data_IF_710952074113
#
_entry.id   IF_710952074113
#
_cell.length_a   1.000
_cell.length_b   1.000
_cell.length_c   1.000
_cell.angle_alpha   90.00
_cell.angle_beta   90.00
_cell.angle_gamma   90.00
#
_symmetry.space_group_name_H-M   'P 1'
#
loop_
_entity.id
_entity.type
_entity.pdbx_description
1 polymer ?
#
# COMPACT_ATOMS: atom_id res chain seq x y z
N UNK A 1 13.15 5.22 34.23
CA UNK A 1 14.30 5.26 33.12
C UNK A 1 14.68 4.10 32.97
N UNK A 2 14.79 2.65 33.74
CA UNK A 2 15.59 1.38 33.75
C UNK A 2 14.43 1.08 32.57
N UNK A 3 13.34 1.07 32.57
CA UNK A 3 11.78 0.36 32.00
C UNK A 3 11.93 0.92 30.24
N UNK A 4 12.46 2.27 30.17
CA UNK A 4 12.25 2.84 28.91
C UNK A 4 13.45 2.56 28.36
N UNK A 5 14.67 2.53 29.01
CA UNK A 5 15.83 2.14 27.81
C UNK A 5 15.63 0.47 27.78
N UNK A 6 15.08 -0.32 28.52
CA UNK A 6 15.20 -1.72 27.85
C UNK A 6 13.70 -1.82 26.91
N UNK A 7 12.55 -1.41 27.11
CA UNK A 7 11.48 -0.60 26.09
C UNK A 7 12.24 -0.44 24.31
N UNK A 8 13.32 0.72 24.37
CA UNK A 8 13.79 1.40 23.81
C UNK A 8 14.57 -0.15 22.95
N UNK A 9 15.37 -0.66 23.50
CA UNK A 9 16.54 -1.66 23.14
C UNK A 9 16.09 -3.29 23.17
N UNK A 10 14.75 -3.35 23.18
CA UNK A 10 13.73 -4.43 22.86
C UNK A 10 13.70 -5.02 21.16
N UNK A 11 14.53 -5.94 20.87
CA UNK A 11 14.74 -6.33 19.42
C UNK A 11 13.98 -7.16 18.86
N UNK A 12 12.75 -7.72 20.02
CA UNK A 12 11.75 -8.64 19.85
C UNK A 12 11.02 -8.71 18.98
N UNK A 13 10.41 -9.24 17.59
CA UNK A 13 9.31 -8.90 16.98
C UNK A 13 7.81 -9.24 18.02
N UNK A 14 7.74 -9.40 18.97
CA UNK A 14 7.25 -10.20 19.34
C UNK A 14 6.05 -8.99 20.26
N UNK A 15 4.67 -9.78 20.20
CA UNK A 15 3.81 -9.03 21.53
C UNK A 15 2.62 -8.32 20.95
N UNK A 16 1.93 -7.38 21.61
CA UNK A 16 0.89 -6.72 20.86
C UNK A 16 1.10 -5.67 20.32
N UNK A 17 2.12 -5.06 20.66
CA UNK A 17 3.18 -3.71 19.96
C UNK A 17 2.91 -3.20 18.71
N UNK A 18 3.89 -5.12 18.02
CA UNK A 18 3.96 -4.98 16.69
C UNK A 18 2.87 -5.38 15.77
N UNK A 19 1.69 -5.29 16.91
CA UNK A 19 0.49 -6.16 15.60
C UNK A 19 -0.01 -4.25 15.40
N UNK A 20 -0.35 -3.68 16.60
CA UNK A 20 -0.41 -2.26 16.48
C UNK A 20 0.11 -1.59 15.34
N UNK A 21 1.80 -1.35 16.04
CA UNK A 21 2.01 -0.91 14.41
C UNK A 21 1.83 -1.20 12.91
N UNK A 22 2.21 -2.73 13.28
CA UNK A 22 1.43 -3.17 11.62
C UNK A 22 0.38 -2.64 11.04
N UNK A 23 -0.95 -2.31 12.06
CA UNK A 23 -1.72 -1.77 11.84
C UNK A 23 -2.27 -0.40 11.43
N UNK A 24 -1.22 0.41 11.95
CA UNK A 24 -1.07 1.98 12.36
C UNK A 24 -0.56 2.02 10.91
N UNK A 25 0.78 1.00 9.81
CA UNK A 25 1.44 1.32 9.38
C UNK A 25 0.55 1.00 7.43
N UNK A 26 -0.28 -0.22 7.93
CA UNK A 26 -0.84 -0.07 6.71
C UNK A 26 -2.33 0.22 6.58
N UNK A 27 -2.77 1.06 7.55
CA UNK A 27 -3.89 2.21 7.41
C UNK A 27 -3.04 3.75 7.11
N UNK A 28 -2.57 4.17 7.32
CA UNK A 28 -1.79 5.18 7.44
C UNK A 28 -1.01 5.44 5.60
N UNK A 29 -0.38 4.21 5.38
CA UNK A 29 1.10 3.96 3.94
C UNK A 29 -0.76 3.84 3.05
N UNK A 30 -2.22 3.40 3.21
CA UNK A 30 -3.03 2.84 2.11
C UNK A 30 -3.79 4.39 2.27
N UNK A 31 -4.24 5.07 3.35
CA UNK A 31 -4.59 6.22 2.67
C UNK A 31 -4.14 7.13 2.68
N UNK A 32 -2.20 7.73 2.49
CA UNK A 32 -1.43 8.82 1.68
C UNK A 32 -1.50 7.76 0.43
N UNK A 33 -1.05 6.59 0.09
CA UNK A 33 -1.88 6.22 -1.28
C UNK A 33 -3.31 6.80 -1.95
N UNK A 34 -4.64 6.49 -1.21
CA UNK A 34 -5.89 6.75 -2.02
C UNK A 34 -6.04 8.61 -1.91
N UNK A 35 -5.38 9.36 -1.01
CA UNK A 35 -5.20 10.82 -0.99
C UNK A 35 -4.55 11.35 -2.04
N UNK A 36 -3.32 10.80 -2.12
CA UNK A 36 -1.90 11.56 -2.87
C UNK A 36 -2.63 11.04 -4.44
N UNK A 37 -2.54 10.22 -4.50
CA UNK A 37 -2.66 8.63 -5.75
C UNK A 37 -3.88 8.36 -6.69
N UNK A 38 -4.92 8.12 -5.16
CA UNK A 38 -6.11 7.76 -5.91
C UNK A 38 -7.35 8.83 -6.08
N UNK A 39 -7.67 9.99 -5.40
CA UNK A 39 -8.57 10.96 -5.42
C UNK A 39 -8.13 12.10 -6.53
N UNK A 40 -6.63 12.35 -6.71
CA UNK A 40 -6.70 13.20 -7.93
C UNK A 40 -6.89 12.68 -9.80
N UNK A 41 -7.34 10.92 -9.56
CA UNK A 41 -7.78 10.55 -11.13
C UNK A 41 -9.24 10.65 -10.77
N UNK A 42 -9.90 10.63 -9.46
CA UNK A 42 -11.21 11.12 -9.79
C UNK A 42 -11.63 12.55 -9.75
N UNK A 43 -10.73 13.43 -10.11
CA UNK A 43 -10.91 15.07 -9.67
C UNK A 43 -11.12 15.44 -8.77
N UNK A 44 -10.86 14.91 -7.67
CA UNK A 44 -11.06 15.30 -6.24
C UNK A 44 -9.61 16.04 -5.86
N UNK A 45 -9.82 17.36 -5.49
CA UNK A 45 -8.72 17.91 -4.40
C UNK A 45 -7.76 18.42 -6.00
N UNK A 46 -8.17 18.67 -7.17
CA UNK A 46 -7.50 18.71 -8.32
C UNK A 46 -8.23 19.71 -9.31
N UNK A 47 -7.33 20.43 -9.76
CA UNK A 47 -8.31 21.51 -11.07
C UNK A 47 -9.05 20.44 -11.94
N UNK A 48 -8.33 19.48 -12.67
CA UNK A 48 -8.24 18.46 -13.61
C UNK A 48 -8.39 17.30 -13.08
N UNK A 49 -8.99 16.19 -13.85
CA UNK A 49 -8.45 15.08 -13.35
C UNK A 49 -7.39 14.64 -13.72
N UNK A 50 -6.57 13.53 -13.25
CA UNK A 50 -5.46 13.10 -13.45
C UNK A 50 -5.28 12.09 -14.88
N UNK A 51 -5.16 12.35 -15.91
CA UNK A 51 -5.19 11.24 -17.02
C UNK A 51 -3.89 10.20 -16.72
N UNK A 52 -4.49 8.88 -16.57
CA UNK A 52 -3.56 7.77 -15.97
C UNK A 52 -2.42 7.98 -17.11
N UNK A 53 -0.95 7.69 -16.57
CA UNK A 53 -0.14 7.08 -17.76
C UNK A 53 -0.67 5.67 -18.34
N UNK A 54 -0.08 5.24 -19.15
CA UNK A 54 -0.63 3.84 -19.93
C UNK A 54 0.91 3.63 -20.84
N UNK A 55 1.58 3.34 -20.03
CA UNK A 55 2.96 2.88 -20.74
C UNK A 55 3.41 1.53 -21.05
N UNK A 56 1.98 0.72 -20.73
CA UNK A 56 2.33 -0.84 -20.83
C UNK A 56 0.78 -0.89 -22.57
N UNK A 57 0.96 0.28 -22.75
CA UNK A 57 -0.59 0.54 -24.23
C UNK A 57 -1.33 -0.35 -23.96
N UNK A 58 -1.84 -0.74 -23.05
CA UNK A 58 -3.24 -1.25 -22.82
C UNK A 58 -4.44 -0.61 -23.53
N UNK A 59 -5.88 -1.77 -23.50
CA UNK A 59 -6.64 -0.77 -23.73
C UNK A 59 -6.86 0.18 -22.79
N UNK A 60 -7.27 1.73 -23.32
CA UNK A 60 -7.16 2.61 -22.45
C UNK A 60 -8.55 2.27 -21.21
N UNK A 61 -9.56 1.83 -21.32
CA UNK A 61 -10.56 1.73 -20.67
C UNK A 61 -10.05 0.96 -19.10
N UNK A 62 -9.37 -0.30 -19.80
CA UNK A 62 -8.77 -1.43 -19.00
C UNK A 62 -7.30 -0.28 -17.89
N UNK A 63 -6.95 0.05 -18.54
CA UNK A 63 -5.92 0.86 -18.07
C UNK A 63 -6.04 1.61 -16.48
N UNK A 64 -7.26 2.83 -17.07
CA UNK A 64 -7.71 3.27 -16.37
C UNK A 64 -8.27 2.57 -15.05
N UNK A 65 -9.40 1.77 -15.29
CA UNK A 65 -10.01 1.38 -13.94
C UNK A 65 -8.76 0.62 -13.28
N UNK A 66 -8.18 0.01 -13.80
CA UNK A 66 -7.29 -1.21 -12.83
C UNK A 66 -6.29 0.16 -12.16
N UNK A 67 -5.60 0.90 -12.77
CA UNK A 67 -5.10 2.16 -11.89
C UNK A 67 -5.86 2.88 -10.50
N UNK A 68 -7.30 3.19 -11.13
CA UNK A 68 -8.35 3.18 -10.27
C UNK A 68 -8.72 2.73 -9.26
N UNK A 69 -8.67 1.02 -9.54
CA UNK A 69 -9.24 0.52 -8.53
C UNK A 69 -7.59 0.34 -7.56
N UNK A 70 -6.60 -0.33 -8.42
CA UNK A 70 -5.32 -0.07 -7.54
C UNK A 70 -4.73 1.38 -6.31
N UNK A 71 -5.50 2.35 -6.73
CA UNK A 71 -5.05 3.27 -5.80
C UNK A 71 -6.63 3.80 -4.92
N UNK A 72 -7.79 3.44 -5.44
CA UNK A 72 -8.61 3.41 -4.73
C UNK A 72 -9.47 2.51 -3.78
N UNK A 73 -9.52 1.11 -4.51
CA UNK A 73 -10.39 0.35 -3.90
C UNK A 73 -9.13 -0.79 -3.21
N UNK A 74 -8.58 -1.48 -3.94
CA UNK A 74 -7.57 -2.16 -3.03
C UNK A 74 -7.09 -1.52 -1.93
N UNK A 75 -6.74 -0.71 -1.61
CA UNK A 75 -6.09 -0.09 -0.53
C UNK A 75 -7.12 0.09 0.74
N UNK A 76 -8.12 0.31 0.29
CA UNK A 76 -9.63 -0.15 1.15
C UNK A 76 -9.58 -1.60 2.30
N UNK A 77 -9.12 -2.66 1.22
CA UNK A 77 -9.00 -4.08 1.74
C UNK A 77 -7.81 -4.05 2.27
N UNK A 78 -6.22 -2.98 2.16
CA UNK A 78 -5.89 -3.23 2.94
C UNK A 78 -5.71 -2.62 4.36
N UNK A 79 -6.92 -1.37 4.51
CA UNK A 79 -7.16 -0.42 5.78
C UNK A 79 -7.57 -1.82 6.66
N UNK A 80 -8.83 -2.11 6.01
CA UNK A 80 -9.60 -3.13 7.27
C UNK A 80 -8.92 -4.56 7.30
N UNK A 81 -7.64 -4.81 6.29
CA UNK A 81 -6.87 -6.31 6.78
C UNK A 81 -7.80 -7.43 5.88
N UNK A 82 -8.48 -7.19 4.98
CA UNK A 82 -9.37 -8.44 4.46
C UNK A 82 -8.70 -8.84 3.25
N UNK A 83 -8.39 -9.94 2.70
CA UNK A 83 -7.31 -10.59 1.77
C UNK A 83 -6.06 -9.96 1.39
N UNK A 84 -5.57 -9.54 2.73
CA UNK A 84 -4.46 -8.65 2.30
C UNK A 84 -3.33 -8.57 1.76
N UNK A 85 -3.05 -9.76 1.49
CA UNK A 85 -1.57 -10.33 0.12
C UNK A 85 -2.53 -10.63 -0.91
N UNK A 86 -3.32 -10.82 -1.14
CA UNK A 86 -4.20 -10.82 -2.47
C UNK A 86 -4.61 -9.29 -2.60
N UNK A 87 -4.81 -8.21 -2.34
CA UNK A 87 -5.60 -6.72 -2.00
C UNK A 87 -3.85 -6.23 -2.61
N UNK A 88 -2.82 -6.59 -1.78
CA UNK A 88 -1.98 -5.80 -2.45
C UNK A 88 -0.92 -6.05 -4.09
N UNK A 89 -1.63 -7.00 -4.05
CA UNK A 89 -0.56 -7.28 -5.86
C UNK A 89 -1.18 -6.44 -7.02
N UNK A 90 -2.26 -5.70 -7.12
CA UNK A 90 -2.69 -4.82 -7.97
C UNK A 90 -1.65 -3.49 -7.64
N UNK A 91 -1.66 -3.47 -6.17
CA UNK A 91 -1.70 -2.07 -5.73
C UNK A 91 0.28 -2.03 -6.74
N UNK A 92 0.60 -3.33 -6.45
CA UNK A 92 2.34 -3.30 -6.22
C UNK A 92 2.27 -3.35 -7.60
N UNK A 93 1.59 -3.72 -8.61
CA UNK A 93 1.42 -4.13 -10.16
C UNK A 93 1.33 -2.41 -10.96
N UNK A 94 0.93 -1.59 -9.91
CA UNK A 94 0.59 0.02 -10.59
C UNK A 94 2.02 0.28 -10.00
N UNK A 95 2.52 0.55 -8.76
CA UNK A 95 3.56 1.01 -8.60
C UNK A 95 4.87 0.65 -8.92
N UNK A 96 5.01 -0.72 -9.40
CA UNK A 96 6.41 -1.13 -9.93
C UNK A 96 5.96 -0.71 -11.14
N UNK A 97 5.67 -0.77 -12.21
CA UNK A 97 5.17 -0.25 -13.34
C UNK A 97 5.39 1.18 -13.13
N UNK A 98 5.37 2.07 -12.45
CA UNK A 98 5.20 3.14 -12.16
C UNK A 98 7.04 3.48 -12.06
N UNK A 99 7.42 2.55 -11.26
CA UNK A 99 8.83 2.75 -10.77
C UNK A 99 9.80 2.21 -11.91
N UNK A 100 9.49 0.90 -12.38
CA UNK A 100 10.66 0.08 -13.66
C UNK A 100 10.25 0.34 -15.07
N UNK A 101 8.97 1.09 -15.68
CA UNK A 101 8.79 1.16 -16.76
C UNK A 101 8.55 2.35 -16.98
N UNK A 102 7.70 3.40 -16.23
CA UNK A 102 7.25 4.44 -16.57
C UNK A 102 8.38 5.42 -16.26
N UNK A 103 9.15 5.75 -15.08
CA UNK A 103 10.13 6.44 -14.56
C UNK A 103 11.33 5.61 -14.86
N UNK A 104 11.48 4.61 -15.64
CA UNK A 104 13.11 4.09 -15.95
C UNK A 104 14.15 4.80 -15.89
N UNK A 105 13.92 5.70 -16.88
CA UNK A 105 14.61 6.47 -17.20
C UNK A 105 14.80 8.51 -16.61
N UNK A 106 14.53 8.07 -15.70
CA UNK A 106 13.76 9.48 -15.13
C UNK A 106 15.11 9.45 -13.97
N UNK A 107 15.61 10.37 -13.17
CA UNK A 107 16.48 10.41 -12.10
C UNK A 107 15.81 10.04 -10.45
N UNK A 108 16.70 9.46 -9.89
CA UNK A 108 15.85 8.88 -8.75
C UNK A 108 15.13 9.66 -7.71
N UNK A 109 15.61 11.09 -7.74
CA UNK A 109 14.54 12.32 -6.91
C UNK A 109 13.17 12.08 -7.55
N UNK A 110 12.75 11.70 -9.19
CA UNK A 110 11.46 11.61 -9.56
C UNK A 110 10.76 10.72 -9.43
N UNK A 111 11.45 8.83 -9.59
CA UNK A 111 11.36 7.87 -9.07
C UNK A 111 10.98 7.09 -8.13
N UNK A 112 11.66 8.22 -6.78
CA UNK A 112 11.63 7.52 -5.09
C UNK A 112 10.03 7.11 -4.60
N UNK A 113 9.02 7.93 -5.34
CA UNK A 113 7.78 7.51 -4.55
C UNK A 113 7.18 6.35 -5.36
N UNK A 114 6.89 6.52 -6.35
CA UNK A 114 6.30 4.73 -6.33
C UNK A 114 7.54 3.82 -5.58
N UNK A 115 8.69 3.76 -5.94
CA UNK A 115 9.30 3.24 -4.99
C UNK A 115 9.15 2.75 -3.78
N UNK A 116 9.09 3.72 -2.99
CA UNK A 116 8.90 3.93 -1.59
C UNK A 116 7.65 3.13 -1.05
N UNK A 117 6.66 3.59 -1.98
CA UNK A 117 5.20 2.87 -2.18
C UNK A 117 5.50 1.12 -2.53
N UNK A 118 6.06 0.64 -3.31
CA UNK A 118 6.65 -0.37 -3.63
C UNK A 118 7.31 -1.63 -2.73
N UNK A 119 8.24 -0.52 -2.18
CA UNK A 119 9.12 -1.09 -0.82
C UNK A 119 8.05 -1.47 0.48
N UNK A 120 7.40 -0.82 0.66
CA UNK A 120 6.21 -0.61 1.82
C UNK A 120 5.28 -1.77 1.56
N UNK A 121 4.79 -1.65 0.26
CA UNK A 121 3.41 -2.92 0.03
C UNK A 121 4.30 -4.06 -0.07
N UNK A 122 5.72 -4.65 -0.62
CA UNK A 122 5.79 -5.58 -0.83
C UNK A 122 6.66 -6.32 0.80
N UNK A 123 6.65 -5.31 1.50
CA UNK A 123 7.05 -5.45 3.08
C UNK A 123 5.59 -5.75 4.32
N UNK A 124 4.44 -5.31 3.35
CA UNK A 124 3.27 -5.60 3.86
C UNK A 124 2.71 -7.48 3.06
N UNK A 125 3.20 -7.74 2.03
CA UNK A 125 2.68 -8.86 1.39
C UNK A 125 3.50 -10.03 1.83
N UNK A 126 4.66 -9.94 2.51
CA UNK A 126 5.45 -10.60 3.17
C UNK A 126 4.77 -11.16 4.96
N UNK A 127 5.34 -9.80 5.74
CA UNK A 127 4.84 -9.85 7.23
C UNK A 127 3.18 -10.27 7.54
N UNK A 128 2.03 -10.04 6.31
CA UNK A 128 0.70 -10.11 6.19
C UNK A 128 0.34 -8.80 7.08
N UNK A 129 -1.13 -8.95 7.51
CA UNK A 129 -1.82 -7.94 8.01
C UNK A 129 -1.83 -7.76 9.18
N UNK A 130 -1.26 -9.07 10.05
CA UNK A 130 -0.97 -8.63 11.78
C UNK A 130 -2.90 -9.11 12.13
N UNK A 131 -2.71 -8.99 14.11
CA UNK A 131 -3.23 -9.41 14.87
C UNK A 131 -5.16 -8.70 14.37
N UNK A 132 -4.63 -7.60 14.19
CA UNK A 132 -6.28 -6.32 14.29
C UNK A 132 -6.33 -6.81 12.60
N UNK A 133 -6.70 -7.67 12.11
CA UNK A 133 -6.84 -7.93 10.74
C UNK A 133 -8.52 -8.69 10.59
N UNK A 134 -9.30 -8.62 9.80
CA UNK A 134 -10.50 -9.02 9.32
C UNK A 134 -10.04 -10.51 8.97
N UNK A 135 -8.80 -10.72 8.68
CA UNK A 135 -8.10 -12.53 7.84
C UNK A 135 -7.57 -12.78 9.08
N UNK A 136 -7.08 -12.11 10.63
CA UNK A 136 -6.78 -13.03 11.81
C UNK A 136 -7.98 -13.43 12.20
N UNK A 137 -9.22 -12.58 11.73
CA UNK A 137 -10.69 -13.21 12.55
C UNK A 137 -11.42 -14.22 11.48
N UNK A 138 -11.09 -14.40 10.65
CA UNK A 138 -11.20 -15.35 9.53
C UNK A 138 -10.68 -16.67 9.89
N UNK A 139 -9.16 -17.07 9.88
CA UNK A 139 -8.58 -17.40 10.35
C UNK A 139 -8.65 -18.05 12.06
N UNK A 140 -9.15 -17.64 12.80
CA UNK A 140 -9.68 -17.65 13.82
C UNK A 140 -11.09 -18.43 13.81
N UNK A 141 -11.88 -18.33 13.19
CA UNK A 141 -13.12 -19.29 12.70
C UNK A 141 -12.99 -20.06 12.07
N UNK A 142 -11.87 -20.89 10.78
CA UNK A 142 -11.97 -21.64 10.17
C UNK A 142 -11.02 -22.57 11.08
N UNK A 143 -10.26 -22.53 12.16
CA UNK A 143 -9.49 -23.40 12.73
C UNK A 143 -10.42 -23.90 14.26
#
# INVERSE_FOLDING_TARGET
MKKLIETINNTSLEGKLIHIALFIFRTALSLELIFAHGLKKLGIGVVEAEKVPNPLKLPEAFNSLFADAANLFFPVFVIFGLFTRVAILPILAVTLTGYFVLHWNDALLIKDTPFMYSLCYLFLLFVGPGKYSIDHYIRKKIK
#
